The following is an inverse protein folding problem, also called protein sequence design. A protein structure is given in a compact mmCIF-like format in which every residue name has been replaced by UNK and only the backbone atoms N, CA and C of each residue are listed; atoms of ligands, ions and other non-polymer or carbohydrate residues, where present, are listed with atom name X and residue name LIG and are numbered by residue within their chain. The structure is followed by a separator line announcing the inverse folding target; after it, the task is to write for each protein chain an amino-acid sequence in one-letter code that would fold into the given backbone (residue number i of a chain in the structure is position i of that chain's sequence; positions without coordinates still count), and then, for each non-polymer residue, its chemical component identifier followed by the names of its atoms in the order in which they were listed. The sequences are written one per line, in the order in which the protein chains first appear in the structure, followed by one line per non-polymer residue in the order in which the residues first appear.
data_IF_226325686802
#
_entry.id   IF_226325686802
#
_cell.length_a   1.000
_cell.length_b   1.000
_cell.length_c   1.000
_cell.angle_alpha   90.00
_cell.angle_beta   90.00
_cell.angle_gamma   90.00
#
_symmetry.space_group_name_H-M   'P 1'
#
loop_
_entity.id
_entity.type
_entity.pdbx_description
1 polymer ?
#
# COMPACT_ATOMS: atom_id res chain seq x y z
N UNK A 1 -25.22 7.32 -0.57
CA UNK A 1 -23.70 7.80 0.95
C UNK A 1 -22.51 6.69 0.89
N UNK A 2 -21.86 7.29 -0.82
CA UNK A 2 -20.48 7.07 -0.47
C UNK A 2 -19.12 7.33 0.45
N UNK A 3 -19.01 6.96 1.41
CA UNK A 3 -17.85 6.89 2.35
C UNK A 3 -16.72 7.22 1.70
N UNK A 4 -16.46 8.75 1.99
CA UNK A 4 -14.90 8.78 0.77
C UNK A 4 -13.51 8.40 2.18
N UNK A 5 -13.81 6.90 1.58
CA UNK A 5 -12.91 5.93 2.78
C UNK A 5 -11.21 6.31 2.49
N UNK A 6 -10.86 7.34 3.05
CA UNK A 6 -9.29 7.40 2.96
C UNK A 6 -8.24 6.28 2.79
N UNK A 7 -8.07 5.88 2.13
CA UNK A 7 -7.00 4.76 1.71
C UNK A 7 -6.25 5.03 2.76
N UNK A 8 -5.47 3.52 3.02
CA UNK A 8 -4.54 3.36 3.94
C UNK A 8 -3.98 2.02 4.02
N UNK A 9 -3.00 1.72 4.24
CA UNK A 9 -1.94 0.60 4.56
C UNK A 9 -1.49 0.26 5.91
N UNK A 10 -1.57 -1.45 6.18
CA UNK A 10 -1.26 -1.41 7.56
C UNK A 10 -0.35 -2.99 7.32
N UNK A 11 1.08 -2.68 7.98
CA UNK A 11 1.35 -4.06 7.80
C UNK A 11 1.54 -4.93 9.34
N UNK A 12 1.41 -6.28 8.97
CA UNK A 12 1.14 -7.10 9.75
C UNK A 12 2.45 -7.24 11.06
N UNK A 13 2.66 -7.16 12.25
CA UNK A 13 3.81 -7.23 13.19
C UNK A 13 4.77 -7.88 13.10
N UNK A 14 4.87 -9.25 12.26
CA UNK A 14 5.81 -9.49 11.45
C UNK A 14 5.86 -9.02 10.23
N UNK A 15 5.42 -7.98 9.47
CA UNK A 15 6.09 -7.42 8.04
C UNK A 15 5.66 -8.37 7.22
N UNK A 16 5.13 -9.55 7.21
CA UNK A 16 5.08 -10.57 6.02
C UNK A 16 3.62 -10.14 5.10
N UNK A 17 2.82 -9.70 5.81
CA UNK A 17 1.60 -8.90 5.30
C UNK A 17 0.91 -7.54 5.51
N UNK A 18 0.50 -7.45 3.91
CA UNK A 18 0.13 -5.70 4.43
C UNK A 18 -1.67 -5.90 3.71
N UNK A 19 -2.26 -5.14 4.54
CA UNK A 19 -3.39 -4.69 4.58
C UNK A 19 -3.80 -3.30 3.86
N UNK A 20 -4.55 -3.21 2.63
CA UNK A 20 -4.44 -1.94 1.60
C UNK A 20 -5.95 -1.38 1.44
N UNK A 21 -6.37 -0.79 2.43
CA UNK A 21 -7.66 -0.07 2.09
C UNK A 21 -7.14 1.29 0.88
N UNK A 22 -8.64 0.56 0.14
CA UNK A 22 -8.52 1.77 -0.96
C UNK A 22 -9.86 2.41 -0.98
N UNK A 23 -9.87 3.53 -1.78
CA UNK A 23 -11.01 4.48 -1.70
C UNK A 23 -11.44 3.95 -2.74
N UNK A 24 -13.15 3.53 -2.71
CA UNK A 24 -13.97 3.20 -3.42
C UNK A 24 -13.49 1.54 -3.75
N UNK A 25 -13.21 0.66 -2.67
CA UNK A 25 -13.42 -0.37 -2.78
C UNK A 25 -13.83 -0.90 -1.70
N UNK A 26 -14.89 -1.97 -1.44
CA UNK A 26 -15.37 -2.26 -0.12
C UNK A 26 -14.96 -3.28 0.52
N UNK A 27 -13.83 -3.94 0.07
CA UNK A 27 -13.00 -4.71 0.27
C UNK A 27 -11.54 -3.94 -0.12
N UNK A 28 -10.42 -4.64 1.93
CA UNK A 28 -9.20 -4.37 1.67
C UNK A 28 -8.67 -5.21 0.78
N UNK A 29 -7.28 -5.30 0.05
CA UNK A 29 -6.18 -6.14 -0.57
C UNK A 29 -5.62 -6.51 0.46
N UNK A 30 -5.68 -7.81 0.69
CA UNK A 30 -4.55 -8.51 1.21
C UNK A 30 -3.31 -9.00 0.88
N UNK A 31 -2.03 -8.58 0.64
CA UNK A 31 -0.84 -9.29 0.00
C UNK A 31 0.32 -9.41 1.02
N UNK A 32 0.76 -10.37 0.15
CA UNK A 32 2.53 -11.09 1.30
C UNK A 32 3.41 -9.23 0.85
N UNK A 33 4.05 -9.20 1.55
CA UNK A 33 5.40 -8.20 1.88
C UNK A 33 6.63 -9.30 1.61
N UNK A 34 7.17 -8.63 0.38
CA UNK A 34 8.78 -8.94 0.18
C UNK A 34 9.80 -8.50 0.86
N UNK A 35 9.77 -7.13 1.29
CA UNK A 35 10.44 -6.54 1.80
C UNK A 35 9.90 -4.74 1.91
N UNK A 36 10.77 -4.44 3.11
CA UNK A 36 10.19 -3.03 3.76
C UNK A 36 11.61 -2.34 3.74
N UNK A 37 11.64 -0.88 3.04
CA UNK A 37 13.07 0.48 3.29
C UNK A 37 11.79 1.18 4.62
N UNK A 38 12.76 1.42 5.11
CA UNK A 38 12.74 2.40 6.00
C UNK A 38 13.40 3.67 6.09
N UNK A 39 13.15 4.88 6.01
CA UNK A 39 13.88 5.92 6.39
C UNK A 39 14.58 5.80 7.52
N UNK A 40 15.36 7.23 7.91
CA UNK A 40 16.54 7.72 8.77
C UNK A 40 15.57 7.32 10.24
N UNK A 41 14.09 7.52 10.27
CA UNK A 41 13.44 7.93 11.88
C UNK A 41 13.07 6.22 12.02
N UNK A 42 13.42 5.10 10.76
CA UNK A 42 12.79 3.72 11.09
C UNK A 42 11.41 3.63 10.74
N UNK A 43 10.73 4.68 9.69
CA UNK A 43 9.18 4.62 9.75
C UNK A 43 9.41 3.91 7.88
N UNK A 44 8.57 3.11 7.59
CA UNK A 44 8.22 2.73 6.87
C UNK A 44 8.39 3.54 5.43
N UNK A 45 9.20 3.43 4.52
CA UNK A 45 9.26 4.55 3.14
C UNK A 45 9.05 3.91 2.08
N UNK A 46 8.95 2.62 1.55
CA UNK A 46 8.94 1.25 0.62
C UNK A 46 8.43 0.43 1.03
N UNK A 47 7.02 0.06 0.36
CA UNK A 47 6.73 -1.78 0.75
C UNK A 47 6.94 -2.54 -0.38
N UNK A 48 7.67 -3.67 -0.32
CA UNK A 48 7.48 -4.48 -1.88
C UNK A 48 5.99 -5.40 -1.36
N UNK A 49 5.25 -5.59 -2.40
CA UNK A 49 4.47 -6.74 -2.46
C UNK A 49 4.42 -7.73 -3.29
N UNK A 50 4.04 -9.03 -3.21
CA UNK A 50 4.21 -10.15 -4.12
C UNK A 50 2.84 -10.14 -4.75
N UNK A 51 1.57 -9.24 -4.83
CA UNK A 51 0.96 -8.94 -5.45
C UNK A 51 1.02 -7.63 -6.47
N UNK A 52 0.16 -7.51 -7.78
CA UNK A 52 -0.46 -6.52 -8.29
C UNK A 52 -1.57 -5.79 -7.96
N UNK A 53 -1.91 -4.52 -7.22
CA UNK A 53 -2.96 -3.96 -6.73
C UNK A 53 -3.23 -3.26 -8.58
N UNK A 54 -4.34 -3.38 -8.70
CA UNK A 54 -4.81 -2.64 -10.49
C UNK A 54 -5.62 -1.53 -9.57
N UNK A 55 -4.86 -0.30 -9.96
CA UNK A 55 -5.72 0.93 -9.75
C UNK A 55 -5.39 1.64 -10.74
N UNK A 56 -6.39 2.62 -11.39
CA UNK A 56 -5.89 3.79 -12.16
C UNK A 56 -4.88 4.64 -12.07
N UNK A 57 -3.81 4.60 -12.83
CA UNK A 57 -2.32 4.56 -12.60
C UNK A 57 -1.84 5.99 -11.88
N UNK A 58 -3.14 6.98 -11.15
CA UNK A 58 -3.17 8.20 -10.62
C UNK A 58 -3.58 8.46 -9.73
N UNK A 59 -4.64 7.43 -8.92
CA UNK A 59 -4.84 7.18 -7.78
C UNK A 59 -3.80 6.70 -6.21
N UNK A 60 -3.62 7.47 -5.49
CA UNK A 60 -2.99 6.95 -4.23
C UNK A 60 -3.57 6.30 -3.05
N UNK A 61 -3.13 5.74 -2.60
CA UNK A 61 -3.28 4.87 -1.18
C UNK A 61 -3.05 5.48 -0.32
N UNK A 62 -3.76 6.87 0.22
CA UNK A 62 -3.31 7.46 1.33
C UNK A 62 -2.14 8.25 1.06
N UNK A 63 -0.62 8.30 1.52
CA UNK A 63 0.49 8.36 1.75
C UNK A 63 0.75 8.42 0.75
N UNK A 64 0.85 7.25 -0.01
CA UNK A 64 1.43 6.25 -0.68
C UNK A 64 0.86 6.14 -1.96
N UNK A 65 1.77 6.43 -2.94
CA UNK A 65 2.27 5.71 -4.43
C UNK A 65 1.98 4.66 -4.60
N UNK A 66 1.65 3.96 -5.46
CA UNK A 66 1.77 2.44 -6.29
C UNK A 66 2.54 2.81 -7.48
N UNK A 67 3.39 2.03 -7.77
CA UNK A 67 3.55 1.69 -9.30
C UNK A 67 4.15 -0.16 -9.57
N UNK A 68 4.57 -0.37 -10.55
CA UNK A 68 4.99 -1.60 -10.72
C UNK A 68 4.13 -2.52 -11.97
N UNK A 69 4.73 -3.55 -12.80
CA UNK A 69 3.87 -3.76 -13.14
C UNK A 69 3.62 -5.58 -13.01
N UNK A 70 4.30 -6.22 -12.43
CA UNK A 70 4.33 -7.40 -11.87
C UNK A 70 3.92 -7.73 -9.96
N UNK A 71 4.83 -6.75 -9.58
CA UNK A 71 4.50 -6.35 -8.49
C UNK A 71 4.17 -5.01 -8.08
N UNK A 72 3.25 -4.79 -6.94
CA UNK A 72 3.25 -3.29 -6.20
C UNK A 72 4.42 -2.92 -5.66
N UNK A 73 4.81 -1.93 -5.77
CA UNK A 73 5.65 -1.08 -4.99
C UNK A 73 5.05 -0.01 -3.95
N UNK A 74 4.92 0.46 -2.94
CA UNK A 74 4.32 1.05 -2.28
C UNK A 74 5.47 2.34 -1.76
N UNK A 75 5.45 3.66 -2.36
CA UNK A 75 6.30 4.49 -2.34
C UNK A 75 5.44 5.59 -1.00
N UNK A 76 5.91 5.76 0.13
CA UNK A 76 5.56 7.04 0.50
C UNK A 76 5.70 8.61 0.42
N UNK A 77 4.80 9.15 0.12
CA UNK A 77 4.59 11.02 -0.43
C UNK A 77 5.15 11.27 0.60
N UNK A 78 6.11 12.20 0.61
CA UNK A 78 6.88 13.36 1.46
C UNK A 78 5.81 13.85 2.14
#
# INVERSE_FOLDING_TARGET
MTASGKSAVYLSEDEQQATIWLSGRSEPVVAGVLGVERDKAGQPAMIYLDTRIHQPDDEPAGPWHMSGAVSTILTRSA
#
